data_IF_210064579530
#
_entry.id   IF_210064579530
#
_cell.length_a   1.000
_cell.length_b   1.000
_cell.length_c   1.000
_cell.angle_alpha   90.00
_cell.angle_beta   90.00
_cell.angle_gamma   90.00
#
_symmetry.space_group_name_H-M   'P 1'
#
loop_
_entity.id
_entity.type
_entity.pdbx_description
1 polymer ?
#
# COMPACT_ATOMS: atom_id res chain seq x y z
N UNK A 1 10.49 7.90 -7.26
CA UNK A 1 8.52 7.62 -7.89
C UNK A 1 9.07 6.27 -7.57
N UNK A 2 7.80 5.37 -7.68
CA UNK A 2 7.35 4.06 -7.67
C UNK A 2 6.51 3.54 -8.46
N UNK A 3 7.04 2.83 -9.51
CA UNK A 3 5.82 2.45 -10.83
C UNK A 3 5.23 0.85 -10.12
N UNK A 4 3.94 0.78 -10.39
CA UNK A 4 3.33 -0.51 -10.08
C UNK A 4 2.93 -0.77 -11.75
N UNK A 5 2.95 -2.10 -11.76
CA UNK A 5 2.45 -2.81 -13.40
C UNK A 5 2.22 -4.23 -12.80
N UNK A 6 1.12 -3.99 -13.66
CA UNK A 6 0.06 -5.44 -14.00
C UNK A 6 -1.19 -5.65 -12.81
N UNK A 7 -0.72 -6.74 -12.35
CA UNK A 7 -2.07 -7.34 -11.24
C UNK A 7 -1.19 -6.91 -9.73
N UNK A 8 -1.79 -5.68 -9.29
CA UNK A 8 -0.92 -5.55 -7.99
C UNK A 8 -2.00 -6.11 -6.79
N UNK A 9 -1.00 -7.35 -5.82
CA UNK A 9 -1.67 -8.14 -5.05
C UNK A 9 -0.70 -8.28 -3.90
N UNK A 10 -1.31 -9.04 -2.70
CA UNK A 10 -0.68 -9.16 -1.76
C UNK A 10 0.56 -9.62 -1.73
N UNK A 11 1.19 -10.36 -3.17
CA UNK A 11 2.56 -10.90 -3.23
C UNK A 11 3.73 -10.21 -3.14
N UNK A 12 3.31 -8.69 -3.06
CA UNK A 12 4.58 -7.19 -3.45
C UNK A 12 3.97 -6.89 -2.09
N UNK A 13 3.84 -7.19 -1.22
CA UNK A 13 3.62 -6.47 0.33
C UNK A 13 5.25 -6.96 1.45
N UNK A 14 6.17 -7.96 1.45
CA UNK A 14 7.16 -7.63 1.56
C UNK A 14 8.39 -6.70 0.97
N UNK A 15 8.18 -7.08 -0.61
CA UNK A 15 8.83 -6.10 -1.50
C UNK A 15 8.56 -4.71 -0.96
N UNK A 16 7.34 -4.16 -0.85
CA UNK A 16 7.11 -2.77 -0.87
C UNK A 16 7.57 -2.28 0.78
N UNK A 17 7.25 -3.17 1.54
CA UNK A 17 7.09 -2.88 3.06
C UNK A 17 8.99 -2.47 3.03
N UNK A 18 9.56 -3.48 2.69
CA UNK A 18 10.99 -3.07 2.41
C UNK A 18 11.86 -1.89 1.82
N UNK A 19 11.23 -1.46 0.47
CA UNK A 19 11.33 -0.54 -0.32
C UNK A 19 11.26 0.53 0.68
N UNK A 20 9.76 0.90 1.05
CA UNK A 20 9.09 2.04 1.91
C UNK A 20 9.99 2.58 3.22
N UNK A 21 10.94 1.38 3.57
CA UNK A 21 11.36 1.40 5.41
C UNK A 21 13.22 2.10 4.76
N UNK A 22 13.15 1.65 3.41
CA UNK A 22 14.73 2.17 2.87
C UNK A 22 14.20 3.70 2.36
N UNK A 23 13.39 4.09 2.00
CA UNK A 23 12.76 5.42 1.59
C UNK A 23 12.57 6.16 2.33
N UNK A 24 12.36 5.63 3.13
CA UNK A 24 12.30 7.06 4.98
C UNK A 24 12.99 7.00 5.44
N UNK A 25 14.09 6.20 5.41
CA UNK A 25 15.06 6.00 6.18
C UNK A 25 16.33 7.09 5.59
N UNK A 26 16.36 7.55 3.84
CA UNK A 26 17.12 8.22 2.85
C UNK A 26 16.17 9.69 3.36
N UNK A 27 17.27 10.79 4.39
CA UNK A 27 17.21 11.96 4.79
C UNK A 27 17.17 12.77 3.16
N UNK A 28 17.32 12.50 1.73
CA UNK A 28 17.39 13.16 0.57
C UNK A 28 16.08 13.42 0.31
N UNK A 29 15.43 12.59 0.16
CA UNK A 29 13.79 12.38 -0.32
C UNK A 29 12.77 12.89 0.02
N UNK A 30 12.54 13.94 -0.43
CA UNK A 30 11.35 15.29 -0.48
C UNK A 30 10.09 14.83 -0.83
N UNK A 31 9.94 13.87 -1.54
CA UNK A 31 8.31 13.65 -2.26
C UNK A 31 8.61 12.13 -2.39
N UNK A 32 7.14 11.79 -2.47
CA UNK A 32 6.75 10.15 -3.12
C UNK A 32 5.93 10.26 -4.16
N UNK A 33 6.26 9.86 -5.38
CA UNK A 33 5.20 9.40 -6.17
C UNK A 33 5.19 8.02 -6.65
N UNK A 34 4.00 7.68 -7.05
CA UNK A 34 3.36 6.42 -7.12
C UNK A 34 2.52 6.59 -8.40
N UNK A 35 3.38 5.57 -9.01
CA UNK A 35 2.74 5.86 -11.03
C UNK A 35 1.83 3.98 -10.79
N UNK A 36 0.66 4.30 -11.01
CA UNK A 36 -0.09 3.29 -11.57
C UNK A 36 -0.88 3.19 -12.52
N UNK A 37 -0.17 3.91 -13.85
CA UNK A 37 -0.71 4.36 -15.27
C UNK A 37 -0.42 2.48 -16.04
N UNK A 38 0.28 1.86 -15.86
CA UNK A 38 0.65 0.53 -15.80
C UNK A 38 -0.04 -0.70 -15.12
N UNK A 39 -0.71 -0.16 -14.24
CA UNK A 39 -1.60 -1.21 -12.73
C UNK A 39 -2.67 -1.26 -13.49
N UNK A 40 -3.21 -2.64 -13.89
CA UNK A 40 -4.76 -3.31 -13.81
C UNK A 40 -5.50 -3.42 -13.15
N UNK A 41 -5.16 -3.83 -11.57
CA UNK A 41 -5.44 -3.87 -10.70
C UNK A 41 -4.82 -3.95 -8.98
N UNK A 42 -5.67 -3.61 -7.81
CA UNK A 42 -4.87 -3.42 -7.22
C UNK A 42 -6.05 -4.30 -5.72
N UNK A 43 -5.59 -4.88 -5.10
CA UNK A 43 -6.16 -5.75 -3.99
C UNK A 43 -5.78 -4.62 -2.89
N UNK A 44 -6.99 -5.16 -1.71
CA UNK A 44 -7.23 -4.64 -0.45
C UNK A 44 -5.76 -3.68 0.28
N UNK A 45 -5.18 -5.27 0.22
CA UNK A 45 -3.50 -5.40 1.37
C UNK A 45 -2.81 -4.41 0.31
N UNK A 46 -3.11 -3.84 -0.96
CA UNK A 46 -2.20 -2.81 -1.56
C UNK A 46 -2.78 -1.65 -1.26
N UNK A 47 -3.59 -1.47 -1.41
CA UNK A 47 -4.94 -0.15 -0.65
C UNK A 47 -4.11 -0.14 0.78
N UNK A 48 -3.93 -0.63 1.17
CA UNK A 48 -3.82 -0.45 2.74
C UNK A 48 -2.29 -0.10 2.92
N UNK A 49 -1.66 -0.67 2.27
CA UNK A 49 0.22 -0.24 1.90
C UNK A 49 0.55 1.31 1.71
N UNK A 50 0.07 1.59 0.50
CA UNK A 50 -0.66 2.61 -0.02
C UNK A 50 -0.88 3.31 0.81
N UNK A 51 -2.05 3.57 1.79
CA UNK A 51 -2.23 4.22 3.04
C UNK A 51 -0.87 4.42 4.00
N UNK A 52 -0.39 3.67 4.30
CA UNK A 52 0.82 3.16 5.02
C UNK A 52 1.98 4.84 4.45
N UNK A 53 1.79 4.31 3.27
CA UNK A 53 3.16 5.43 2.67
C UNK A 53 2.34 7.06 3.06
N UNK A 54 1.13 7.31 3.34
CA UNK A 54 1.21 8.15 3.37
C UNK A 54 0.94 8.84 4.47
N UNK A 55 0.44 7.93 5.52
CA UNK A 55 0.33 8.30 7.36
C UNK A 55 1.86 8.31 7.18
N UNK A 56 2.91 7.66 6.87
CA UNK A 56 4.75 7.82 7.26
C UNK A 56 4.98 9.00 6.48
N UNK A 57 4.52 9.44 5.56
CA UNK A 57 4.91 10.47 4.73
C UNK A 57 4.68 11.86 5.27
N UNK A 58 3.56 11.97 5.65
CA UNK A 58 3.08 13.13 6.70
C UNK A 58 3.86 13.13 8.01
N UNK A 59 4.16 11.82 8.83
CA UNK A 59 4.74 11.68 9.78
C UNK A 59 6.55 12.12 9.48
N UNK A 60 6.57 11.98 8.62
CA UNK A 60 8.07 12.54 7.89
C UNK A 60 8.45 13.88 7.74
N UNK A 61 7.27 14.55 7.73
CA UNK A 61 7.04 16.29 7.31
C UNK A 61 7.54 15.89 5.96
N UNK A 62 7.43 14.98 4.97
CA UNK A 62 7.67 15.14 3.57
C UNK A 62 6.39 15.90 3.03
N UNK A 63 6.14 16.50 1.78
CA UNK A 63 5.12 16.63 0.64
C UNK A 63 3.87 15.45 1.07
N UNK A 64 3.12 16.03 0.57
CA UNK A 64 1.87 15.18 0.21
C UNK A 64 2.05 14.04 -1.30
N UNK A 65 2.03 13.08 -0.87
CA UNK A 65 2.54 12.14 -1.63
C UNK A 65 1.87 12.09 -2.88
N UNK A 66 1.85 11.71 -4.05
CA UNK A 66 1.26 12.15 -5.43
C UNK A 66 0.71 10.39 -6.04
N UNK A 67 -0.40 10.31 -6.34
CA UNK A 67 -0.36 8.73 -7.07
C UNK A 67 -0.86 9.54 -8.74
N UNK A 68 -0.28 8.38 -9.44
CA UNK A 68 -0.62 9.03 -11.00
C UNK A 68 -1.81 7.49 -11.81
N UNK A 69 -2.62 7.87 -11.81
CA UNK A 69 -3.88 7.20 -12.39
C UNK A 69 -4.76 7.55 -13.56
N UNK A 70 -3.88 6.38 -14.86
CA UNK A 70 -5.18 6.78 -16.06
C UNK A 70 -6.13 5.97 -16.24
N UNK A 71 -6.30 4.61 -15.02
CA UNK A 71 -7.28 4.08 -15.19
C UNK A 71 -8.36 3.83 -14.76
N UNK A 72 -9.35 4.75 -14.80
CA UNK A 72 -10.43 5.47 -14.44
C UNK A 72 -11.62 4.20 -13.15
N UNK A 73 -11.37 3.12 -12.94
CA UNK A 73 -11.81 2.37 -12.56
C UNK A 73 -10.62 1.86 -11.28
N UNK A 74 -9.55 2.32 -11.08
CA UNK A 74 -8.48 2.34 -10.18
C UNK A 74 -8.84 3.82 -9.19
N UNK A 75 -8.69 4.61 -10.18
CA UNK A 75 -9.48 6.04 -9.71
C UNK A 75 -10.33 5.89 -9.27
N UNK A 76 -11.16 5.75 -9.48
CA UNK A 76 -12.78 5.31 -8.75
C UNK A 76 -12.71 4.72 -7.55
N UNK A 77 -11.69 3.61 -7.35
CA UNK A 77 -11.67 2.66 -6.46
C UNK A 77 -10.59 3.65 -5.20
N UNK A 78 -9.45 4.44 -5.60
CA UNK A 78 -8.90 4.88 -4.82
C UNK A 78 -9.90 5.87 -3.86
N UNK A 79 -11.04 7.03 -4.45
CA UNK A 79 -11.67 7.97 -4.44
C UNK A 79 -12.79 6.95 -3.42
N UNK A 80 -13.43 5.97 -3.64
CA UNK A 80 -14.15 5.59 -3.03
C UNK A 80 -13.79 5.00 -1.47
N UNK A 81 -12.16 4.42 -1.32
CA UNK A 81 -11.82 4.41 -0.24
C UNK A 81 -11.07 5.69 0.62
N UNK A 82 -11.56 6.97 -0.14
CA UNK A 82 -10.62 8.25 0.67
C UNK A 82 -9.66 8.90 0.28
N UNK A 83 -8.97 8.10 -0.38
CA UNK A 83 -7.53 8.25 -1.06
C UNK A 83 -7.10 10.19 -1.32
N UNK A 84 -8.46 10.66 -1.90
CA UNK A 84 -7.87 12.36 -2.01
C UNK A 84 -8.24 12.78 -0.79
N UNK A 85 -8.24 12.84 0.06
CA UNK A 85 -7.42 13.44 1.32
C UNK A 85 -5.95 12.54 1.85
N UNK A 86 -5.02 11.86 1.44
CA UNK A 86 -4.16 11.60 1.82
C UNK A 86 -3.02 12.06 0.34
N UNK A 87 -3.39 11.68 -0.80
CA UNK A 87 -2.77 11.72 -1.79
C UNK A 87 -3.38 12.90 -2.65
N UNK A 88 -2.23 13.92 -3.42
CA UNK A 88 -2.52 14.19 -4.88
C UNK A 88 -2.82 13.35 -5.76
N UNK A 89 -4.17 13.01 -6.42
CA UNK A 89 -4.52 12.26 -7.82
C UNK A 89 -4.39 12.49 -8.85
N UNK A 90 -3.86 12.12 -9.69
CA UNK A 90 -3.53 13.07 -11.27
C UNK A 90 -3.82 12.14 -12.24
N UNK A 91 -3.92 12.44 -13.65
CA UNK A 91 -3.67 11.67 -14.72
C UNK A 91 -2.72 11.07 -15.27
N UNK A 92 -1.82 12.10 -15.33
CA UNK A 92 -0.48 12.54 -16.08
C UNK A 92 0.25 12.97 -15.29
N UNK A 93 1.68 12.47 -15.51
CA UNK A 93 2.99 12.84 -14.41
C UNK A 93 3.07 14.19 -15.19
N UNK A 94 3.41 15.02 -13.59
CA UNK A 94 3.92 16.58 -13.92
C UNK A 94 5.27 16.51 -14.37
N UNK A 95 6.23 15.32 -14.52
CA UNK A 95 7.41 15.54 -15.00
C UNK A 95 7.63 14.65 -15.84
N UNK A 96 9.00 14.98 -16.78
CA UNK A 96 9.60 13.62 -17.89
C UNK A 96 9.92 12.25 -16.78
N UNK A 97 9.46 11.29 -17.02
CA UNK A 97 10.07 10.09 -16.94
C UNK A 97 11.31 10.11 -16.05
N UNK A 98 11.82 9.53 -15.31
CA UNK A 98 13.20 9.50 -14.82
C UNK A 98 13.29 7.80 -14.78
N UNK A 99 14.81 7.54 -15.94
CA UNK A 99 14.84 6.14 -14.85
C UNK A 99 14.46 5.35 -13.89
N UNK A 100 13.70 4.20 -14.13
CA UNK A 100 13.78 3.37 -13.12
C UNK A 100 14.39 2.09 -13.00
N UNK A 101 14.97 1.57 -12.11
CA UNK A 101 15.25 0.11 -11.94
C UNK A 101 13.94 -0.64 -11.43
N UNK A 102 14.06 -2.07 -11.81
CA UNK A 102 13.23 -2.91 -11.25
C UNK A 102 13.80 -3.09 -9.73
N UNK A 103 13.45 -3.21 -9.28
CA UNK A 103 12.64 -4.22 -7.49
C UNK A 103 12.80 -5.72 -7.66
N UNK A 104 13.77 -6.19 -7.14
CA UNK A 104 13.76 -7.76 -7.27
C UNK A 104 11.90 -7.93 -6.30
N UNK A 105 11.05 -8.36 -6.28
CA UNK A 105 10.32 -9.62 -5.77
C UNK A 105 10.94 -10.33 -4.82
N UNK A 106 10.51 -10.32 -3.24
CA UNK A 106 11.13 -10.68 -1.99
C UNK A 106 10.01 -11.70 -1.69
N UNK A 107 9.92 -12.61 -1.45
CA UNK A 107 9.41 -14.18 -0.52
C UNK A 107 8.77 -13.82 0.84
N UNK A 108 8.33 -13.09 1.45
CA UNK A 108 7.90 -13.17 3.45
C UNK A 108 7.33 -14.84 3.50
N UNK A 109 7.62 -15.04 5.07
CA UNK A 109 6.88 -16.14 5.64
C UNK A 109 5.65 -16.20 5.58
N UNK A 110 4.43 -16.93 5.88
CA UNK A 110 3.15 -16.59 6.10
C UNK A 110 2.56 -15.98 6.81
N UNK A 111 3.40 -16.00 8.38
CA UNK A 111 3.17 -15.25 9.17
C UNK A 111 3.16 -13.64 9.27
N UNK A 112 4.74 -13.26 8.56
CA UNK A 112 4.92 -12.21 8.23
C UNK A 112 3.93 -11.21 7.32
N UNK A 113 3.77 -12.15 6.67
CA UNK A 113 2.53 -11.76 5.43
C UNK A 113 0.94 -11.35 6.01
N UNK A 114 0.42 -12.22 6.95
CA UNK A 114 -0.61 -12.20 7.27
C UNK A 114 -0.39 -11.23 8.30
N UNK A 115 0.07 -10.65 9.33
CA UNK A 115 0.87 -9.48 10.28
C UNK A 115 0.62 -8.17 9.16
N UNK A 116 1.08 -8.56 7.94
CA UNK A 116 1.24 -7.09 7.10
C UNK A 116 -0.40 -6.99 6.11
N UNK A 117 -0.90 -7.62 6.13
CA UNK A 117 -2.54 -7.74 5.54
C UNK A 117 -3.27 -7.28 6.35
N UNK A 118 -3.25 -7.55 7.77
CA UNK A 118 -3.61 -7.46 9.22
C UNK A 118 -3.66 -5.80 9.22
N UNK A 119 -2.11 -5.26 9.50
CA UNK A 119 -2.00 -4.20 9.51
C UNK A 119 -2.22 -3.03 8.67
N UNK A 120 -2.38 -3.83 7.06
CA UNK A 120 -2.98 -2.82 5.98
C UNK A 120 -4.15 -2.57 6.27
N UNK A 121 -5.38 -3.49 6.86
CA UNK A 121 -6.50 -3.44 6.82
C UNK A 121 -6.96 -2.46 7.39
N UNK A 122 -6.27 -2.63 9.17
CA UNK A 122 -6.47 -1.75 10.12
C UNK A 122 -6.13 0.04 9.74
N UNK A 123 -4.94 0.17 8.58
CA UNK A 123 -4.52 1.37 7.99
C UNK A 123 -5.56 1.82 7.36
N UNK A 124 -6.46 1.00 6.24
CA UNK A 124 -7.42 2.04 5.74
C UNK A 124 -9.05 1.96 6.60
N UNK A 125 -8.95 0.95 7.52
CA UNK A 125 -9.98 1.38 8.89
C UNK A 125 -10.02 2.71 9.31
N UNK A 126 -8.93 2.76 9.81
CA UNK A 126 -8.58 4.05 10.49
C UNK A 126 -8.58 5.51 9.29
N UNK A 127 -8.56 5.66 7.78
CA UNK A 127 -8.91 6.29 7.78
C UNK A 127 -9.78 7.18 7.16
N UNK A 128 -11.45 6.33 7.52
CA UNK A 128 -13.02 6.94 7.24
C UNK A 128 -13.91 5.59 7.85
N UNK A 129 -14.87 6.14 8.23
CA UNK A 129 -15.91 5.74 8.98
C UNK A 129 -16.26 4.03 7.65
N UNK A 130 -16.44 4.29 6.55
CA UNK A 130 -16.59 3.87 5.27
C UNK A 130 -15.92 2.65 5.22
N UNK A 131 -14.73 2.78 5.50
CA UNK A 131 -13.48 1.51 5.12
C UNK A 131 -13.51 0.79 6.55
N UNK A 132 -13.99 1.36 7.62
CA UNK A 132 -13.78 0.95 9.03
C UNK A 132 -15.63 -0.28 8.57
N UNK A 133 -16.25 0.44 8.51
CA UNK A 133 -17.19 -0.82 7.99
C UNK A 133 -17.05 -1.83 7.30
N UNK A 134 -16.18 -1.15 5.65
CA UNK A 134 -16.44 -2.70 4.74
C UNK A 134 -15.26 -3.42 5.39
N UNK A 135 -14.40 -3.10 6.24
CA UNK A 135 -12.82 -4.24 6.83
C UNK A 135 -13.16 -5.06 7.94
N UNK A 136 -13.96 -3.91 8.90
CA UNK A 136 -13.63 -4.35 9.96
C UNK A 136 -14.17 -6.47 10.07
N UNK A 137 -15.24 -6.93 9.19
CA UNK A 137 -15.17 -8.13 9.33
C UNK A 137 -14.17 -9.16 8.81
N UNK A 138 -13.07 -8.86 7.71
CA UNK A 138 -12.10 -8.79 7.71
C UNK A 138 -10.68 -9.09 8.34
N UNK A 139 -10.39 -7.80 8.91
CA UNK A 139 -9.82 -7.88 10.07
C UNK A 139 -10.24 -8.65 11.51
N UNK A 140 -11.78 -8.78 11.62
CA UNK A 140 -11.93 -10.06 12.57
C UNK A 140 -11.55 -11.93 12.37
N UNK A 141 -11.74 -11.30 11.14
CA UNK A 141 -11.77 -13.01 10.33
C UNK A 141 -9.99 -13.28 10.42
N UNK A 142 -9.35 -12.44 10.31
CA UNK A 142 -7.63 -12.29 10.36
C UNK A 142 -7.28 -12.22 11.78
N UNK A 143 -7.75 -11.32 12.89
CA UNK A 143 -7.35 -11.70 14.00
C UNK A 143 -7.64 -13.50 14.62
N UNK A 144 -9.27 -13.77 14.40
CA UNK A 144 -9.93 -15.15 14.96
C UNK A 144 -9.22 -16.65 14.66
N UNK A 145 -8.06 -16.32 13.07
CA UNK A 145 -7.34 -17.78 12.53
C UNK A 145 -6.41 -18.07 13.63
N UNK A 146 -6.62 -19.36 14.20
CA UNK A 146 -5.78 -19.73 14.68
C UNK A 146 -4.34 -19.78 14.15
N UNK A 147 -3.06 -19.17 15.05
CA UNK A 147 -1.98 -19.39 14.58
C UNK A 147 -1.25 -20.71 14.17
N UNK A 148 -0.53 -20.93 13.15
CA UNK A 148 -0.44 -22.67 12.40
C UNK A 148 0.97 -23.25 14.04
N UNK A 149 1.70 -22.05 15.05
CA UNK A 149 2.68 -22.68 15.67
C UNK A 149 2.08 -22.96 17.08
N UNK A 150 0.78 -24.11 17.01
CA UNK A 150 0.71 -24.57 18.22
C UNK A 150 0.63 -26.35 18.01
N UNK A 151 1.24 -26.95 16.63
CA UNK A 151 1.11 -28.20 17.24
C UNK A 151 2.35 -28.94 18.64
N UNK A 152 1.59 -28.76 19.32
CA UNK A 152 2.27 -29.72 20.41
C UNK A 152 2.66 -30.70 20.13
N UNK A 153 3.83 -30.72 20.04
CA UNK A 153 4.33 -32.59 20.10
C UNK A 153 4.20 -33.04 21.68
N UNK A 154 3.14 -34.62 21.50
CA UNK A 154 3.37 -35.43 22.29
C UNK A 154 3.93 -36.08 22.08
#
# INVERSE_FOLDING_TARGET
MLKLVGDVRLTLCCTLDQLFEKVFADREIDSIVIDLTRADNLDSTTLGLLAKIAVKASLAGLHQPSIISSNSDITLLLESMGFRQYFLIMEKPMTSEKELSEVAQLAGSEEHLRAQVLDAHRTLMAMNDHNREAFESVVQALEDCPHPSQETSD
#
